data_IF_793910052024
#
_entry.id   IF_793910052024
#
_cell.length_a   1.000
_cell.length_b   1.000
_cell.length_c   1.000
_cell.angle_alpha   90.00
_cell.angle_beta   90.00
_cell.angle_gamma   90.00
#
_symmetry.space_group_name_H-M   'P 1'
#
loop_
_entity.id
_entity.type
_entity.pdbx_description
1 polymer ?
#
# COMPACT_ATOMS: atom_id res chain seq x y z
N UNK A 1 17.67 -19.85 -28.56
CA UNK A 1 16.40 -19.31 -27.52
C UNK A 1 16.65 -18.87 -26.27
N UNK A 2 16.36 -17.40 -25.90
CA UNK A 2 16.49 -16.43 -25.08
C UNK A 2 15.36 -15.49 -24.94
N UNK A 3 14.74 -16.28 -23.42
CA UNK A 3 13.45 -15.86 -23.28
C UNK A 3 13.75 -14.57 -22.51
N UNK A 4 13.34 -13.00 -23.19
CA UNK A 4 13.75 -12.18 -22.55
C UNK A 4 12.15 -11.89 -21.40
N UNK A 5 12.55 -12.11 -20.69
CA UNK A 5 11.61 -11.73 -19.07
C UNK A 5 11.64 -10.34 -19.07
N UNK A 6 10.37 -9.88 -19.56
CA UNK A 6 10.50 -7.88 -19.20
C UNK A 6 9.99 -7.75 -17.74
N UNK A 7 11.11 -7.31 -17.06
CA UNK A 7 10.89 -7.05 -16.04
C UNK A 7 9.96 -5.60 -15.88
N UNK A 8 8.99 -6.13 -15.49
CA UNK A 8 7.69 -4.54 -15.38
C UNK A 8 7.78 -4.10 -14.09
N UNK A 9 8.69 -3.00 -14.01
CA UNK A 9 8.82 -2.20 -12.93
C UNK A 9 7.24 -1.18 -12.57
N UNK A 10 6.51 -1.90 -11.65
CA UNK A 10 5.18 -0.93 -11.65
C UNK A 10 5.50 0.13 -10.92
N UNK A 11 5.29 1.43 -11.10
CA UNK A 11 6.01 2.19 -9.91
C UNK A 11 4.93 2.34 -8.74
N UNK A 12 5.55 2.83 -7.99
CA UNK A 12 4.33 3.07 -6.65
C UNK A 12 3.18 4.13 -6.98
N UNK A 13 3.31 5.03 -7.92
CA UNK A 13 2.30 6.19 -8.32
C UNK A 13 1.63 5.25 -9.05
N UNK A 14 1.39 4.23 -10.41
CA UNK A 14 0.86 3.62 -10.78
C UNK A 14 0.03 2.81 -9.90
N UNK A 15 0.34 2.23 -8.63
CA UNK A 15 -0.55 1.65 -7.63
C UNK A 15 -1.42 2.26 -7.11
N UNK A 16 -1.27 3.83 -6.69
CA UNK A 16 -1.98 4.71 -6.42
C UNK A 16 -2.91 5.17 -6.92
N UNK A 17 -2.94 5.62 -8.29
CA UNK A 17 -4.07 5.62 -9.30
C UNK A 17 -4.85 4.77 -9.84
N UNK A 18 -4.52 3.44 -9.32
CA UNK A 18 -5.78 2.54 -9.25
C UNK A 18 -6.14 1.91 -7.99
N UNK A 19 -5.24 2.40 -6.92
CA UNK A 19 -6.27 2.67 -6.06
C UNK A 19 -7.61 4.02 -5.88
N UNK A 20 -6.90 5.07 -6.40
CA UNK A 20 -8.06 5.96 -6.55
C UNK A 20 -9.60 5.50 -6.97
N UNK A 21 -9.22 4.62 -7.86
CA UNK A 21 -10.49 4.29 -8.91
C UNK A 21 -11.21 2.90 -8.65
N UNK A 22 -10.54 1.92 -7.69
CA UNK A 22 -10.82 0.82 -7.33
C UNK A 22 -10.84 0.18 -5.72
N UNK A 23 -11.80 0.20 -4.83
CA UNK A 23 -12.07 0.19 -3.67
C UNK A 23 -11.50 -1.06 -3.40
N UNK A 24 -11.34 -2.19 -3.87
CA UNK A 24 -10.60 -2.99 -3.66
C UNK A 24 -9.33 -3.39 -3.37
N UNK A 25 -8.74 -2.35 -4.85
CA UNK A 25 -6.77 -2.83 -4.79
C UNK A 25 -6.96 -1.02 -3.38
N UNK A 26 -7.17 -0.50 -3.06
CA UNK A 26 -7.46 0.69 -2.14
C UNK A 26 -7.14 -0.39 -0.83
N UNK A 27 -8.83 -0.91 -0.54
CA UNK A 27 -8.18 -2.01 0.41
C UNK A 27 -7.11 -2.59 0.30
N UNK A 28 -6.72 -3.54 -0.77
CA UNK A 28 -5.41 -4.50 -0.41
C UNK A 28 -4.49 -3.55 -0.29
N UNK A 29 -3.98 -2.64 -1.22
CA UNK A 29 -2.89 -2.12 -0.66
C UNK A 29 -2.66 -1.56 0.92
N UNK A 30 -3.90 -0.54 1.38
CA UNK A 30 -3.99 -0.59 3.12
C UNK A 30 -3.76 -1.66 4.06
N UNK A 31 -4.12 -2.73 3.39
CA UNK A 31 -3.64 -3.59 4.04
C UNK A 31 -2.18 -4.37 4.29
N UNK A 32 -1.80 -4.50 3.02
CA UNK A 32 -0.45 -4.44 2.73
C UNK A 32 0.21 -3.64 3.89
N UNK A 33 0.42 -2.10 3.46
CA UNK A 33 0.91 -1.05 4.63
C UNK A 33 0.67 -1.78 5.71
N UNK A 34 -0.42 -1.72 6.37
CA UNK A 34 -0.81 -2.09 7.44
C UNK A 34 0.19 -3.47 8.45
N UNK A 35 0.64 -4.20 7.16
CA UNK A 35 1.50 -5.01 7.76
C UNK A 35 2.22 -5.31 7.55
N UNK A 36 3.36 -4.65 6.70
CA UNK A 36 4.35 -3.82 6.81
C UNK A 36 4.94 -2.73 7.93
N UNK A 37 3.85 -2.15 8.12
CA UNK A 37 4.12 -0.98 9.64
C UNK A 37 4.29 -2.25 10.82
N UNK A 38 3.36 -3.29 10.85
CA UNK A 38 3.10 -4.14 12.12
C UNK A 38 4.42 -4.77 11.98
N UNK A 39 5.03 -5.31 10.95
CA UNK A 39 5.97 -6.70 11.41
C UNK A 39 7.02 -6.73 9.74
N UNK A 40 7.05 -5.39 9.27
CA UNK A 40 8.01 -5.43 8.26
C UNK A 40 9.44 -5.12 9.30
N UNK A 41 10.68 -4.99 8.26
CA UNK A 41 11.96 -4.55 8.48
C UNK A 41 12.10 -3.16 9.01
N UNK A 42 12.89 -2.10 10.08
CA UNK A 42 12.44 -1.36 10.65
C UNK A 42 12.33 -0.13 9.84
N UNK A 43 13.23 -0.22 8.36
CA UNK A 43 12.88 1.00 7.24
C UNK A 43 11.66 0.61 6.40
N UNK A 44 10.84 -0.73 6.40
CA UNK A 44 9.65 -1.22 5.74
C UNK A 44 8.51 -0.53 6.62
N UNK A 45 8.55 -0.64 7.95
CA UNK A 45 7.95 -0.20 9.06
C UNK A 45 7.70 1.09 9.06
N UNK A 46 9.12 2.03 8.85
CA UNK A 46 9.06 3.85 8.84
C UNK A 46 8.20 4.19 7.51
N UNK A 47 8.55 3.58 6.48
CA UNK A 47 7.93 4.01 4.97
C UNK A 47 6.55 3.61 4.67
N UNK A 48 5.82 2.44 5.56
CA UNK A 48 4.45 2.43 5.69
C UNK A 48 3.56 2.93 6.81
N UNK A 49 4.40 3.23 7.70
CA UNK A 49 3.71 3.96 8.67
C UNK A 49 3.80 6.00 7.54
N UNK A 50 4.78 6.27 6.96
CA UNK A 50 4.99 7.45 6.44
C UNK A 50 3.91 7.59 5.30
N UNK A 51 3.68 6.62 4.61
CA UNK A 51 2.58 6.57 3.37
C UNK A 51 0.98 6.81 4.09
N UNK A 52 1.15 5.50 4.79
CA UNK A 52 -0.41 5.47 5.60
C UNK A 52 -1.15 7.09 6.51
N UNK A 53 -0.28 7.49 7.22
CA UNK A 53 -0.36 8.80 7.70
C UNK A 53 -0.30 10.14 6.72
N UNK A 54 0.62 10.01 5.91
CA UNK A 54 1.08 11.23 4.53
C UNK A 54 -0.54 11.12 3.55
N UNK A 55 -0.89 10.14 3.25
CA UNK A 55 -1.64 9.75 2.09
C UNK A 55 -3.54 9.70 2.10
N UNK A 56 -4.01 11.13 1.94
CA UNK A 56 -5.74 10.49 2.52
C UNK A 56 -5.56 9.78 1.90
N UNK A 57 -5.90 9.09 0.87
CA UNK A 57 -6.24 7.93 -0.05
C UNK A 57 -5.95 6.43 0.89
N UNK A 58 -5.23 6.43 2.15
CA UNK A 58 -5.36 5.62 3.37
C UNK A 58 -5.16 6.06 4.56
N UNK A 59 -5.81 7.29 4.60
CA UNK A 59 -6.17 7.92 6.25
C UNK A 59 -7.16 7.48 6.24
N UNK A 60 -7.23 6.46 7.39
CA UNK A 60 -8.45 5.62 7.73
C UNK A 60 -9.39 6.76 8.21
N UNK A 61 -10.67 6.51 6.99
CA UNK A 61 -11.54 6.84 7.53
C UNK A 61 -12.53 5.98 8.62
N UNK A 62 -13.02 6.24 10.08
CA UNK A 62 -13.25 5.88 11.07
C UNK A 62 -14.29 4.29 11.09
N UNK A 63 -14.79 4.38 9.63
CA UNK A 63 -15.97 3.76 9.57
C UNK A 63 -16.16 2.16 9.11
N UNK A 64 -14.86 1.80 8.62
CA UNK A 64 -15.64 0.06 8.12
C UNK A 64 -14.17 -0.80 8.60
N UNK A 65 -12.90 -0.32 8.77
CA UNK A 65 -11.85 -1.34 9.31
C UNK A 65 -11.88 -0.80 11.09
N UNK A 66 -12.05 -1.97 12.00
CA UNK A 66 -11.51 -2.14 13.39
C UNK A 66 -10.35 -2.75 13.49
N UNK A 67 -9.45 -1.61 13.35
CA UNK A 67 -8.36 -1.72 13.98
C UNK A 67 -7.54 -0.76 14.85
N UNK A 68 -7.69 -1.41 15.86
CA UNK A 68 -7.52 -1.18 16.75
C UNK A 68 -5.93 -0.36 17.01
N UNK A 69 -5.80 0.33 17.57
CA UNK A 69 -4.26 1.39 17.92
C UNK A 69 -3.79 0.69 19.25
#
# INVERSE_FOLDING_TARGET
MARVGSCYNIATADLFRLAERDGEIKKAIALYLAEKAKDGTPRQREIAEKILKRNPLFRVQPLEVGILL
#
